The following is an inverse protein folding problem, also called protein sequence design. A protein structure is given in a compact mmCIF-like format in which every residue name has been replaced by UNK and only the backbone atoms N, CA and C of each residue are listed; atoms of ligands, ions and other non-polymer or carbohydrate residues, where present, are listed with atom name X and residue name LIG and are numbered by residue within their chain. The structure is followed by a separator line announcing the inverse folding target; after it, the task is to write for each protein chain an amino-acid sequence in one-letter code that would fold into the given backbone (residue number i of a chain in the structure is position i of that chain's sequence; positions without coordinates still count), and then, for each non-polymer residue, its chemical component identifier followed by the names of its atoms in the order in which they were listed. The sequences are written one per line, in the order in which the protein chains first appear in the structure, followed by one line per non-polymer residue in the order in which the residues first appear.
data_IF_173046074756
#
_entry.id   IF_173046074756
#
_cell.length_a   1.000
_cell.length_b   1.000
_cell.length_c   1.000
_cell.angle_alpha   90.00
_cell.angle_beta   90.00
_cell.angle_gamma   90.00
#
_symmetry.space_group_name_H-M   'P 1'
#
loop_
_entity.id
_entity.type
_entity.pdbx_description
1 polymer ?
#
# COMPACT_ATOMS: atom_id res chain seq x y z
N UNK A 1 -19.40 18.67 7.28
CA UNK A 1 -20.50 18.65 6.45
C UNK A 1 -20.44 18.65 5.10
N UNK A 2 -19.70 18.53 4.58
CA UNK A 2 -19.64 18.71 3.03
C UNK A 2 -18.78 18.69 2.15
N UNK A 3 -18.30 17.27 1.23
CA UNK A 3 -17.23 16.28 0.42
C UNK A 3 -15.81 17.05 0.98
N UNK A 4 -16.18 18.36 0.32
CA UNK A 4 -14.73 19.48 -0.07
C UNK A 4 -13.94 19.86 1.56
N UNK A 5 -14.86 19.84 2.98
CA UNK A 5 -14.97 20.13 4.09
C UNK A 5 -14.31 18.57 4.89
N UNK A 6 -14.77 17.20 4.84
CA UNK A 6 -13.87 15.90 5.28
C UNK A 6 -12.87 15.91 4.48
N UNK A 7 -12.43 15.84 3.31
CA UNK A 7 -11.27 15.73 2.69
C UNK A 7 -10.03 16.83 2.47
N UNK A 8 -10.68 17.97 3.34
CA UNK A 8 -9.82 19.15 3.54
C UNK A 8 -9.18 18.26 5.25
N UNK A 9 -10.09 18.21 5.83
CA UNK A 9 -9.65 17.42 7.31
C UNK A 9 -8.91 16.70 7.30
N UNK A 10 -9.77 15.15 6.57
CA UNK A 10 -8.68 14.23 5.91
C UNK A 10 -6.98 14.78 5.80
N UNK A 11 -7.07 15.29 5.16
CA UNK A 11 -5.91 15.93 4.96
C UNK A 11 -5.08 16.89 5.63
N UNK A 12 -5.62 17.73 5.98
CA UNK A 12 -4.94 18.02 7.66
C UNK A 12 -4.91 17.00 8.68
N UNK A 13 -5.59 16.23 8.89
CA UNK A 13 -5.59 15.21 9.91
C UNK A 13 -4.09 14.40 9.65
N UNK A 14 -3.70 13.85 8.17
CA UNK A 14 -2.70 13.57 7.80
C UNK A 14 -2.10 14.06 7.87
N UNK A 15 -1.64 15.13 7.79
CA UNK A 15 -0.08 16.11 8.17
C UNK A 15 0.24 16.75 9.41
N UNK A 16 -0.86 16.63 9.95
CA UNK A 16 -0.65 17.15 11.62
C UNK A 16 -0.14 15.68 12.47
N UNK A 17 -0.91 15.14 12.78
CA UNK A 17 -1.29 13.43 13.48
C UNK A 17 -1.60 12.31 12.41
N UNK A 18 -0.50 11.63 11.39
CA UNK A 18 -1.18 10.36 10.67
C UNK A 18 -0.91 9.61 11.22
N UNK A 19 -1.65 8.65 10.95
CA UNK A 19 -1.69 7.15 11.63
C UNK A 19 -0.48 6.65 11.21
N UNK A 20 0.14 4.79 11.88
CA UNK A 20 1.73 4.49 11.45
C UNK A 20 0.95 3.64 10.16
N UNK A 21 -0.28 3.66 9.93
CA UNK A 21 -0.45 2.93 8.03
C UNK A 21 -0.02 3.74 7.37
N UNK A 22 -0.93 5.50 7.15
CA UNK A 22 -0.73 6.33 6.37
C UNK A 22 0.75 6.82 6.49
N UNK A 23 1.75 6.43 7.49
CA UNK A 23 2.86 6.56 7.38
C UNK A 23 4.11 5.58 6.31
N UNK A 24 3.54 4.55 6.67
CA UNK A 24 3.76 3.25 6.14
C UNK A 24 3.49 3.04 4.61
N UNK A 25 2.47 3.44 4.63
CA UNK A 25 1.84 4.31 2.76
C UNK A 25 2.70 5.28 1.95
N UNK A 26 2.95 6.46 2.77
CA UNK A 26 3.82 7.78 2.89
C UNK A 26 5.03 7.10 1.69
N UNK A 27 5.73 6.35 2.94
CA UNK A 27 6.93 5.71 2.82
C UNK A 27 7.01 4.65 1.88
N UNK A 28 6.47 3.98 1.72
CA UNK A 28 5.99 3.30 0.01
C UNK A 28 6.40 3.90 -1.07
N UNK A 29 5.30 5.00 -0.97
CA UNK A 29 5.16 6.00 -2.33
C UNK A 29 6.62 6.56 -2.69
N UNK A 30 7.09 7.28 -1.47
CA UNK A 30 8.32 7.79 -1.56
C UNK A 30 9.41 7.28 -2.06
N UNK A 31 9.73 5.96 -1.67
CA UNK A 31 10.33 4.49 -2.14
C UNK A 31 9.92 4.03 -3.75
N UNK A 32 8.40 4.30 -3.91
CA UNK A 32 8.59 3.90 -5.32
C UNK A 32 9.39 5.04 -6.34
N UNK A 33 8.83 6.48 -6.14
CA UNK A 33 9.50 7.47 -6.69
C UNK A 33 11.01 7.13 -6.93
N UNK A 34 11.93 7.36 -5.47
CA UNK A 34 12.72 7.14 -5.58
C UNK A 34 13.57 5.81 -6.38
N UNK A 35 12.87 4.53 -6.50
CA UNK A 35 12.96 3.46 -7.16
C UNK A 35 12.99 3.85 -8.84
N UNK A 36 11.53 4.47 -8.87
CA UNK A 36 11.70 4.77 -10.75
C UNK A 36 12.78 5.48 -11.12
N UNK A 37 13.15 6.67 -9.69
CA UNK A 37 14.01 7.93 -10.47
C UNK A 37 15.43 6.93 -10.52
N UNK A 38 15.98 6.27 -9.55
CA UNK A 38 16.98 5.32 -9.52
C UNK A 38 17.19 4.46 -11.08
N UNK A 39 16.33 3.95 -11.64
CA UNK A 39 15.94 2.78 -12.62
C UNK A 39 16.59 3.37 -13.86
N UNK A 40 15.50 4.65 -14.05
CA UNK A 40 15.72 5.77 -15.02
C UNK A 40 17.20 5.95 -15.28
N UNK A 41 18.36 6.32 -14.42
CA UNK A 41 19.37 6.37 -14.70
C UNK A 41 20.20 5.37 -14.81
N UNK A 42 19.94 4.25 -15.23
CA UNK A 42 20.48 3.00 -15.48
C UNK A 42 19.72 2.58 -17.07
N UNK A 43 18.64 3.61 -17.87
CA UNK A 43 18.19 3.59 -18.98
C UNK A 43 17.24 2.08 -19.05
N UNK A 44 16.58 1.80 -18.08
CA UNK A 44 15.55 0.42 -18.07
C UNK A 44 14.27 1.04 -18.70
N UNK A 45 14.10 -0.11 -19.92
CA UNK A 45 12.48 0.08 -20.13
C UNK A 45 11.16 0.51 -19.57
N UNK A 46 10.49 2.02 -19.78
CA UNK A 46 9.30 1.93 -19.04
C UNK A 46 8.32 1.47 -18.21
N UNK A 47 8.26 -0.10 -19.10
CA UNK A 47 7.66 -0.77 -18.29
C UNK A 47 8.03 -1.59 -17.39
N UNK A 48 8.75 -2.17 -17.68
CA UNK A 48 9.74 -2.76 -16.72
C UNK A 48 10.86 -2.35 -15.58
N UNK A 49 10.68 -1.05 -15.49
CA UNK A 49 10.90 0.30 -14.74
C UNK A 49 9.49 0.54 -13.44
N UNK A 50 8.49 0.86 -14.15
CA UNK A 50 7.57 1.61 -13.76
C UNK A 50 7.21 -0.33 -12.81
N UNK A 51 7.04 -1.39 -12.99
CA UNK A 51 6.55 -2.50 -12.78
C UNK A 51 7.40 -2.76 -11.47
N UNK A 52 8.75 -2.64 -11.62
CA UNK A 52 10.05 -2.53 -10.50
C UNK A 52 9.32 -1.07 -9.56
N UNK A 53 9.09 -0.56 -9.62
CA UNK A 53 9.20 0.48 -8.48
C UNK A 53 8.05 0.12 -7.74
N UNK A 54 7.07 -0.25 -8.50
CA UNK A 54 5.92 -0.62 -7.62
C UNK A 54 5.78 -1.65 -6.35
N UNK A 55 6.96 -2.83 -7.31
CA UNK A 55 7.34 -3.61 -6.40
C UNK A 55 7.59 -3.81 -4.91
N UNK A 56 9.13 -2.40 -5.45
CA UNK A 56 9.45 -1.85 -4.62
C UNK A 56 8.99 -1.34 -3.18
N UNK A 57 7.54 -0.69 -3.79
CA UNK A 57 6.45 -0.06 -2.39
C UNK A 57 5.98 -1.19 -2.21
N UNK A 58 5.33 -2.71 -2.54
CA UNK A 58 4.82 -3.38 -2.07
C UNK A 58 5.56 -3.83 -1.20
N UNK A 59 7.15 -4.59 -1.78
CA UNK A 59 7.85 -5.13 -0.31
C UNK A 59 8.43 -4.03 0.73
N UNK A 60 8.19 -2.65 0.56
CA UNK A 60 8.06 -1.61 1.98
C UNK A 60 7.10 -1.91 2.56
N UNK A 61 5.44 -2.29 2.05
CA UNK A 61 4.60 -2.33 2.82
C UNK A 61 4.34 -3.91 3.66
N UNK A 62 4.87 -4.95 3.16
CA UNK A 62 5.07 -6.04 3.42
C UNK A 62 6.39 -5.75 5.00
N UNK A 63 7.55 -5.27 4.66
CA UNK A 63 8.20 -4.94 6.01
C UNK A 63 7.69 -4.16 7.04
N UNK A 64 6.77 -3.06 6.94
CA UNK A 64 6.14 -2.54 7.71
C UNK A 64 5.60 -3.07 8.38
N UNK A 65 4.28 -3.45 7.64
CA UNK A 65 3.46 -5.04 8.45
C UNK A 65 3.94 -5.30 9.17
N UNK A 66 4.84 -6.11 8.73
CA UNK A 66 5.55 -7.22 10.28
C UNK A 66 6.15 -6.76 10.77
N UNK A 67 6.90 -5.14 10.87
CA UNK A 67 7.03 -4.46 12.17
C UNK A 67 6.73 -3.86 12.87
N UNK A 68 4.86 -3.89 12.20
CA UNK A 68 3.47 -2.95 12.88
C UNK A 68 3.09 -4.18 13.91
N UNK A 69 2.45 -5.16 13.08
CA UNK A 69 1.97 -6.06 13.30
C UNK A 69 2.63 -7.60 14.00
N UNK A 70 3.71 -7.90 13.65
CA UNK A 70 4.58 -9.56 13.51
C UNK A 70 4.02 -10.22 12.59
N UNK A 71 3.41 -9.97 11.44
CA UNK A 71 2.72 -10.74 10.34
C UNK A 71 3.22 -9.77 9.08
N UNK A 72 3.45 -10.48 8.44
CA UNK A 72 4.14 -10.17 6.62
C UNK A 72 2.93 -9.27 5.80
N UNK A 73 1.60 -10.20 6.52
CA UNK A 73 0.74 -9.50 5.44
C UNK A 73 -0.51 -8.50 6.64
N UNK A 74 -0.66 -7.49 6.49
CA UNK A 74 -1.75 -6.70 7.10
C UNK A 74 -2.44 -8.09 8.20
N UNK A 75 -2.74 -7.88 9.05
CA UNK A 75 -3.99 -8.38 9.90
C UNK A 75 -5.11 -8.07 9.24
N UNK A 76 -5.96 -8.74 8.87
CA UNK A 76 -7.37 -7.87 8.26
C UNK A 76 -8.09 -7.94 9.31
N UNK A 77 -8.05 -6.60 9.73
CA UNK A 77 -8.88 -5.80 10.40
C UNK A 77 -9.78 -5.39 10.09
N UNK A 78 -10.81 -5.71 10.39
CA UNK A 78 -12.27 -5.69 10.08
C UNK A 78 -12.68 -6.45 8.69
N UNK A 79 -12.18 -7.79 8.47
CA UNK A 79 -12.78 -8.45 7.47
C UNK A 79 -13.97 -9.66 8.12
N UNK A 80 -14.49 -9.46 9.39
CA UNK A 80 -15.29 -10.11 9.53
C UNK A 80 -16.56 -9.01 9.87
N UNK A 81 -16.55 -7.83 9.56
CA UNK A 81 -17.73 -7.04 9.41
C UNK A 81 -18.42 -6.74 8.14
N UNK A 82 -19.06 -7.46 7.37
CA UNK A 82 -19.70 -7.88 5.79
C UNK A 82 -18.96 -7.91 4.78
N UNK A 83 -19.06 -9.52 4.80
CA UNK A 83 -18.73 -9.81 3.78
C UNK A 83 -18.07 -10.86 3.58
N UNK A 84 -17.43 -12.02 3.98
CA UNK A 84 -16.61 -13.24 3.97
C UNK A 84 -16.46 -13.00 2.47
N UNK A 85 -15.00 -12.87 1.67
CA UNK A 85 -14.99 -13.30 0.37
C UNK A 85 -15.56 -14.71 -0.04
N UNK A 86 -16.45 -15.43 -0.43
CA UNK A 86 -16.79 -16.97 -0.31
C UNK A 86 -14.82 -17.37 -1.58
N UNK A 87 -14.72 -18.29 0.06
CA UNK A 87 -13.47 -19.21 -0.53
C UNK A 87 -13.64 -19.77 -1.67
N UNK A 88 -12.63 -18.95 -2.93
CA UNK A 88 -12.93 -19.50 -3.82
C UNK A 88 -13.47 -21.08 -4.11
N UNK A 89 -14.20 -21.48 -4.08
CA UNK A 89 -14.10 -23.07 -4.60
C UNK A 89 -13.16 -23.48 -6.26
N UNK A 90 -12.04 -24.19 -6.21
CA UNK A 90 -11.76 -24.19 -7.72
C UNK A 90 -12.51 -25.16 -8.76
N UNK A 91 -13.50 -24.26 -8.99
CA UNK A 91 -14.32 -25.47 -10.36
C UNK A 91 -13.76 -26.96 -11.09
N UNK A 92 -12.17 -26.74 -10.98
CA UNK A 92 -11.47 -28.24 -11.56
C UNK A 92 -11.42 -28.75 -10.71
N UNK A 93 -11.55 -28.78 -9.23
CA UNK A 93 -11.07 -30.51 -8.44
C UNK A 93 -12.28 -31.57 -9.05
N UNK A 94 -11.88 -32.52 -8.92
CA UNK A 94 -12.44 -34.05 -9.88
C UNK A 94 -12.95 -34.59 -8.27
#
# INVERSE_FOLDING_TARGET
MGFFGELKEDVVGFVRDPTDEQKALLVAFVAMMIADRALWWVDFPFVVRTTAAVGVGFIGLFIASYLITGQFVPPDGDADDEGEPEEYVDELDP
#
